data_IF_021429473621
#
_entry.id   IF_021429473621
#
_cell.length_a   1.000
_cell.length_b   1.000
_cell.length_c   1.000
_cell.angle_alpha   90.00
_cell.angle_beta   90.00
_cell.angle_gamma   90.00
#
_symmetry.space_group_name_H-M   'P 1'
#
loop_
_entity.id
_entity.type
_entity.pdbx_description
1 polymer ?
#
# COMPACT_ATOMS: atom_id res chain seq x y z
N UNK A 1 -4.00 12.25 7.40
CA UNK A 1 -5.10 10.71 6.94
C UNK A 1 -4.72 10.75 5.06
N UNK A 2 -4.86 11.38 4.36
CA UNK A 2 -4.75 12.05 3.38
C UNK A 2 -3.65 11.38 2.49
N UNK A 3 -2.92 12.92 3.45
CA UNK A 3 -1.70 13.19 2.54
C UNK A 3 -0.62 12.09 2.89
N UNK A 4 -0.81 11.15 3.93
CA UNK A 4 -0.16 9.93 4.41
C UNK A 4 -0.22 8.95 3.65
N UNK A 5 -1.22 8.70 3.07
CA UNK A 5 -1.56 7.98 2.43
C UNK A 5 -1.10 8.00 0.51
N UNK A 6 -1.53 9.02 0.41
CA UNK A 6 -0.60 9.69 -0.86
C UNK A 6 1.04 9.57 -0.92
N UNK A 7 1.50 9.93 0.27
CA UNK A 7 3.06 9.30 0.22
C UNK A 7 3.66 8.03 0.53
N UNK A 8 2.67 7.42 1.36
CA UNK A 8 2.98 5.71 1.55
C UNK A 8 2.62 4.82 -0.05
N UNK A 9 2.07 5.35 -1.03
CA UNK A 9 1.68 4.35 -2.16
C UNK A 9 2.76 5.37 -2.86
N UNK A 10 2.62 6.41 -3.04
CA UNK A 10 3.82 7.34 -4.34
C UNK A 10 5.09 6.73 -3.77
N UNK A 11 5.24 6.68 -2.45
CA UNK A 11 6.76 5.71 -2.29
C UNK A 11 7.29 4.08 -2.64
N UNK A 12 5.55 2.77 -2.26
CA UNK A 12 5.36 1.83 -2.80
C UNK A 12 5.46 1.47 -4.17
N UNK A 13 4.98 2.64 -4.71
CA UNK A 13 4.89 2.93 -6.50
C UNK A 13 6.27 2.64 -6.78
N UNK A 14 6.85 4.09 -6.39
CA UNK A 14 8.44 4.23 -6.83
C UNK A 14 9.55 2.83 -6.42
N UNK A 15 9.18 2.25 -5.38
CA UNK A 15 9.57 0.87 -5.09
C UNK A 15 9.31 -0.08 -6.45
N UNK A 16 8.58 -0.31 -6.46
CA UNK A 16 7.91 -1.43 -7.50
C UNK A 16 8.35 -1.42 -8.91
N UNK A 17 8.16 0.48 -9.30
CA UNK A 17 8.82 0.63 -10.26
C UNK A 17 10.15 0.35 -10.81
N UNK A 18 11.54 0.90 -9.71
CA UNK A 18 12.51 0.80 -10.21
C UNK A 18 12.56 -1.26 -9.76
N UNK A 19 12.29 -1.51 -8.91
CA UNK A 19 12.19 -2.96 -8.90
C UNK A 19 12.27 -3.65 -10.38
N UNK A 20 10.98 -3.50 -11.11
CA UNK A 20 10.77 -3.77 -12.84
C UNK A 20 11.63 -3.24 -13.87
N UNK A 21 12.31 -1.83 -13.46
CA UNK A 21 13.21 -1.48 -14.19
C UNK A 21 14.67 -2.53 -14.04
N UNK A 22 14.85 -2.73 -12.77
CA UNK A 22 16.42 -3.35 -12.16
C UNK A 22 16.75 -4.94 -13.06
N UNK A 23 14.97 -5.47 -12.88
CA UNK A 23 15.16 -7.11 -12.99
C UNK A 23 14.02 -7.33 -13.77
N UNK A 24 13.04 -6.62 -14.41
CA UNK A 24 11.75 -6.57 -15.64
C UNK A 24 11.12 -7.67 -14.94
N UNK A 25 9.98 -8.38 -15.50
CA UNK A 25 9.15 -8.81 -15.03
C UNK A 25 9.35 -10.77 -14.11
N UNK A 26 10.55 -10.67 -13.69
CA UNK A 26 11.21 -11.68 -13.09
C UNK A 26 11.81 -11.13 -12.02
N UNK A 27 11.90 -10.33 -11.52
CA UNK A 27 12.59 -9.43 -10.62
C UNK A 27 11.98 -10.17 -8.83
N UNK A 28 11.22 -10.87 -8.94
CA UNK A 28 10.48 -11.30 -8.15
C UNK A 28 10.78 -13.15 -7.85
N UNK A 29 11.11 -13.51 -8.86
CA UNK A 29 10.51 -15.24 -9.13
C UNK A 29 12.10 -16.02 -8.25
N UNK A 30 13.06 -15.31 -7.76
CA UNK A 30 13.95 -16.09 -6.62
C UNK A 30 13.51 -16.18 -5.32
N UNK A 31 12.73 -15.38 -4.83
CA UNK A 31 11.86 -15.25 -3.29
C UNK A 31 10.39 -15.53 -3.21
N UNK A 32 9.47 -15.30 -4.30
CA UNK A 32 8.05 -15.24 -4.00
C UNK A 32 7.38 -16.34 -5.27
N UNK A 33 6.38 -17.47 -4.80
CA UNK A 33 5.52 -18.17 -5.35
C UNK A 33 4.57 -17.53 -6.50
N UNK A 34 4.76 -17.64 -7.87
CA UNK A 34 3.89 -16.87 -9.15
C UNK A 34 3.15 -15.82 -8.55
N UNK A 35 2.11 -16.68 -7.84
CA UNK A 35 0.33 -15.78 -7.05
C UNK A 35 1.31 -14.16 -6.35
N UNK A 36 2.19 -14.48 -5.75
CA UNK A 36 2.83 -13.20 -5.10
C UNK A 36 3.64 -12.27 -6.22
N UNK A 37 4.41 -12.85 -7.06
CA UNK A 37 5.34 -12.31 -8.70
C UNK A 37 4.14 -11.60 -8.69
N UNK A 38 2.87 -11.83 -9.68
CA UNK A 38 1.55 -11.41 -10.12
C UNK A 38 1.06 -10.47 -8.89
N UNK A 39 0.99 -10.50 -7.81
CA UNK A 39 0.49 -9.18 -6.92
C UNK A 39 1.75 -8.42 -6.86
N UNK A 40 2.54 -8.26 -6.44
CA UNK A 40 4.05 -7.04 -6.70
C UNK A 40 4.27 -7.14 -7.62
N UNK A 41 4.07 -7.42 -8.90
CA UNK A 41 4.09 -6.68 -10.17
C UNK A 41 3.12 -5.97 -10.48
N UNK A 42 1.68 -6.45 -9.92
CA UNK A 42 0.56 -5.64 -10.45
C UNK A 42 0.26 -4.23 -9.54
N UNK A 43 0.95 -4.15 -7.91
CA UNK A 43 1.30 -3.37 -6.97
C UNK A 43 1.62 -1.64 -8.35
N UNK A 44 2.96 -2.36 -8.79
CA UNK A 44 3.09 -1.01 -9.82
C UNK A 44 1.86 -0.02 -10.45
N UNK A 45 0.81 -0.94 -10.49
CA UNK A 45 -0.21 -0.27 -11.37
C UNK A 45 -1.73 0.15 -10.15
N UNK A 46 -1.49 -0.89 -9.23
CA UNK A 46 -2.50 -0.47 -7.91
C UNK A 46 -1.88 0.73 -6.86
N UNK A 47 -1.13 1.01 -7.08
CA UNK A 47 -0.46 2.06 -6.00
C UNK A 47 -0.94 3.37 -6.55
N UNK A 48 -0.73 3.39 -7.55
CA UNK A 48 -0.83 4.90 -8.92
C UNK A 48 -1.89 5.17 -8.65
N UNK A 49 -3.06 3.72 -8.92
CA UNK A 49 -4.27 4.28 -8.60
C UNK A 49 -4.82 4.35 -7.36
N UNK A 50 -4.54 4.01 -6.36
CA UNK A 50 -4.75 4.19 -5.00
C UNK A 50 -4.66 5.54 -5.04
N UNK A 51 -3.25 5.87 -5.37
CA UNK A 51 -2.84 7.26 -4.88
C UNK A 51 -4.10 8.87 -5.65
N UNK A 52 -4.15 8.27 -6.68
CA UNK A 52 -5.25 8.28 -7.80
C UNK A 52 -6.32 8.95 -7.27
N UNK A 53 -6.87 7.68 -7.13
CA UNK A 53 -8.99 7.61 -6.24
C UNK A 53 -8.80 8.16 -5.15
N UNK A 54 -7.30 7.97 -4.25
CA UNK A 54 -7.52 8.89 -2.63
C UNK A 54 -7.32 10.46 -2.79
N UNK A 55 -6.43 11.05 -3.87
CA UNK A 55 -5.96 12.21 -4.16
C UNK A 55 -7.39 12.81 -4.85
N UNK A 56 -8.31 12.19 -5.61
CA UNK A 56 -9.88 12.85 -6.23
C UNK A 56 -10.70 12.32 -5.24
N UNK A 57 -10.45 12.30 -3.92
CA UNK A 57 -11.11 11.79 -2.68
C UNK A 57 -12.54 10.77 -2.81
N UNK A 58 -12.30 9.88 -3.61
CA UNK A 58 -13.09 9.05 -3.92
C UNK A 58 -13.09 8.25 -2.82
N UNK A 59 -14.65 7.72 -2.70
CA UNK A 59 -14.93 6.23 -1.21
C UNK A 59 -13.93 5.01 -1.44
N UNK A 60 -13.98 4.95 -2.75
CA UNK A 60 -13.51 3.58 -3.61
C UNK A 60 -12.38 3.29 -3.40
N UNK A 61 -11.23 5.12 -3.30
CA UNK A 61 -9.65 4.73 -3.23
C UNK A 61 -9.80 4.19 -1.92
N UNK A 62 -10.28 4.43 -0.82
CA UNK A 62 -9.95 4.50 0.76
C UNK A 62 -10.06 2.96 0.89
N UNK A 63 -11.25 2.39 0.49
CA UNK A 63 -11.84 0.43 0.47
C UNK A 63 -10.40 0.22 -0.66
N UNK A 64 -9.76 0.42 -1.57
CA UNK A 64 -8.84 0.08 -2.51
C UNK A 64 -7.74 -0.10 -1.27
N UNK A 65 -7.35 0.91 -1.09
CA UNK A 65 -5.89 1.59 -0.15
C UNK A 65 -5.94 0.07 1.30
N UNK A 66 -6.84 0.13 1.76
CA UNK A 66 -7.57 -1.08 2.43
C UNK A 66 -7.15 -2.25 2.35
N UNK A 67 -7.69 -2.66 0.97
CA UNK A 67 -7.19 -4.11 0.58
C UNK A 67 -5.82 -4.17 -0.37
N UNK A 68 -5.31 -3.27 -0.99
CA UNK A 68 -4.09 -3.25 -1.11
C UNK A 68 -3.23 -3.67 -0.20
N UNK A 69 -3.13 -2.90 0.68
CA UNK A 69 -2.05 -2.62 1.90
C UNK A 69 -2.49 -3.98 2.93
N UNK A 70 -3.20 -4.08 2.78
CA UNK A 70 -3.74 -5.59 3.69
C UNK A 70 -2.69 -7.04 3.05
N UNK A 71 -2.81 -7.30 2.06
CA UNK A 71 -2.63 -7.98 1.01
C UNK A 71 -0.95 -7.70 0.79
N UNK A 72 -0.19 -7.01 0.53
CA UNK A 72 0.96 -6.70 0.62
C UNK A 72 1.32 -6.81 1.75
N UNK A 73 1.02 -6.18 3.24
CA UNK A 73 1.47 -6.72 4.45
C UNK A 73 2.00 -8.08 4.43
N UNK A 74 0.79 -8.72 4.15
CA UNK A 74 0.84 -10.15 4.37
C UNK A 74 1.82 -10.91 3.44
N UNK A 75 1.83 -10.18 1.91
CA UNK A 75 2.43 -10.99 0.91
C UNK A 75 4.03 -10.78 1.52
N UNK A 76 4.47 -9.64 2.28
CA UNK A 76 5.81 -9.01 2.61
C UNK A 76 6.08 -10.18 3.66
N UNK A 77 5.16 -10.11 5.07
CA UNK A 77 5.46 -10.88 5.87
C UNK A 77 5.83 -12.72 5.51
N UNK A 78 4.97 -13.08 4.61
CA UNK A 78 4.98 -14.57 4.08
C UNK A 78 6.48 -14.89 2.86
N UNK A 79 6.76 -13.67 2.60
CA UNK A 79 8.09 -13.99 1.72
C UNK A 79 9.20 -13.81 2.61
N UNK A 80 9.31 -12.93 3.57
CA UNK A 80 10.33 -12.84 4.57
C UNK A 80 10.19 -13.62 5.50
N UNK A 81 9.56 -14.18 5.82
CA UNK A 81 9.46 -15.38 7.30
C UNK A 81 10.42 -16.01 7.27
N UNK A 82 11.06 -16.89 6.29
CA UNK A 82 12.78 -17.15 6.45
C UNK A 82 13.80 -16.49 6.94
N UNK A 83 14.05 -15.19 6.86
CA UNK A 83 14.82 -14.65 7.04
C UNK A 83 14.43 -14.17 8.41
N UNK A 84 13.58 -14.19 8.80
CA UNK A 84 12.78 -13.25 10.20
C UNK A 84 13.28 -14.53 11.10
N UNK A 85 13.32 -15.67 10.73
CA UNK A 85 13.62 -16.89 11.69
C UNK A 85 14.87 -16.85 11.21
N UNK A 86 16.10 -16.60 11.15
CA UNK A 86 17.13 -16.85 10.43
C UNK A 86 17.75 -15.70 11.85
N UNK A 87 17.57 -14.50 11.36
CA UNK A 87 17.30 -13.24 11.98
C UNK A 87 16.57 -12.29 12.87
N UNK A 88 16.09 -12.29 13.49
CA UNK A 88 14.65 -11.33 14.05
C UNK A 88 15.10 -9.74 14.06
N UNK A 89 16.53 -9.51 13.77
CA UNK A 89 16.90 -7.93 13.84
C UNK A 89 16.88 -7.61 12.12
N UNK A 90 16.36 -8.58 11.28
CA UNK A 90 15.70 -8.30 9.98
C UNK A 90 14.55 -7.40 9.89
N UNK A 91 13.75 -7.77 11.11
CA UNK A 91 12.80 -7.09 11.21
C UNK A 91 13.02 -5.21 11.07
N UNK A 92 13.69 -4.64 12.15
CA UNK A 92 14.55 -3.24 12.79
C UNK A 92 15.20 -2.83 11.48
N UNK A 93 15.32 -2.88 10.41
CA UNK A 93 15.87 -2.66 9.21
C UNK A 93 14.61 -1.61 8.38
N UNK A 94 15.34 -0.36 8.04
CA UNK A 94 15.14 1.08 7.75
C UNK A 94 13.81 0.95 6.75
N UNK A 95 14.08 -0.31 5.48
CA UNK A 95 13.48 -0.26 4.75
C UNK A 95 12.85 -1.50 5.03
N UNK A 96 11.60 -2.38 4.08
CA UNK A 96 11.29 -3.92 4.25
C UNK A 96 10.16 -3.97 5.66
N UNK A 97 10.25 -4.74 5.93
CA UNK A 97 8.89 -5.67 6.97
C UNK A 97 8.51 -4.39 7.70
N UNK A 98 9.41 -3.68 8.79
CA UNK A 98 9.01 -2.67 9.78
C UNK A 98 8.11 -1.56 9.02
N UNK A 99 8.65 -0.78 8.26
CA UNK A 99 8.09 0.39 7.84
C UNK A 99 6.79 -0.17 7.16
N UNK A 100 6.43 -1.27 6.04
CA UNK A 100 5.63 -1.56 5.81
C UNK A 100 4.52 -1.93 6.44
N UNK A 101 4.67 -2.40 7.50
CA UNK A 101 3.44 -3.11 8.56
C UNK A 101 3.00 -1.97 9.35
N UNK A 102 3.98 -1.06 9.69
CA UNK A 102 3.63 0.39 10.51
C UNK A 102 2.20 1.04 9.35
N UNK A 103 2.91 1.13 8.36
CA UNK A 103 1.97 1.99 7.33
C UNK A 103 0.69 1.31 7.28
N UNK A 104 0.52 -0.21 7.13
CA UNK A 104 -0.62 -0.97 6.41
C UNK A 104 -0.70 -0.99 8.22
N UNK A 105 -0.71 -1.33 9.45
CA UNK A 105 -1.58 -0.41 9.97
C UNK A 105 -2.00 0.76 10.60
N UNK A 106 -1.47 1.85 10.05
CA UNK A 106 -1.86 3.11 9.95
C UNK A 106 -3.29 3.02 8.87
N UNK A 107 -3.02 2.21 7.81
CA UNK A 107 -4.38 2.35 6.73
C UNK A 107 -5.65 1.66 7.31
N UNK A 108 -4.88 0.71 7.36
CA UNK A 108 -6.34 -0.34 8.10
C UNK A 108 -7.09 0.51 9.54
N UNK A 109 -6.31 1.05 10.61
CA UNK A 109 -6.92 1.98 11.78
C UNK A 109 -7.58 2.99 10.98
N UNK A 110 -6.87 3.73 9.92
CA UNK A 110 -7.39 5.14 9.47
C UNK A 110 -8.85 4.91 8.42
N UNK A 111 -9.16 3.67 8.26
CA UNK A 111 -10.04 3.57 6.26
C UNK A 111 -11.22 3.39 7.51
N UNK A 112 -11.36 3.40 8.33
CA UNK A 112 -13.29 3.64 8.71
C UNK A 112 -13.46 5.25 8.88
N UNK A 113 -13.05 5.80 9.79
CA UNK A 113 -12.68 7.20 9.50
C UNK A 113 -12.51 8.11 8.74
N UNK A 114 -11.70 7.60 7.73
CA UNK A 114 -11.34 8.53 6.49
C UNK A 114 -12.35 8.74 5.67
N UNK A 115 -12.66 7.00 4.99
CA UNK A 115 -13.84 7.17 4.18
C UNK A 115 -15.08 7.66 4.85
N UNK A 116 -15.57 7.61 6.19
CA UNK A 116 -16.47 8.49 6.65
C UNK A 116 -16.91 10.15 6.37
N UNK A 117 -15.26 10.29 6.19
CA UNK A 117 -14.37 11.89 6.12
C UNK A 117 -15.15 12.36 4.53
N UNK A 118 -14.55 11.05 3.60
CA UNK A 118 -14.94 11.38 2.28
C UNK A 118 -15.79 11.18 1.91
N UNK A 119 -16.93 10.34 2.24
CA UNK A 119 -18.26 10.19 2.27
C UNK A 119 -19.15 11.86 2.15
N UNK A 120 -18.84 12.24 3.05
CA UNK A 120 -19.52 13.43 4.11
C UNK A 120 -19.50 15.04 3.40
N UNK A 121 -17.93 15.17 2.17
CA UNK A 121 -17.58 15.87 1.44
C UNK A 121 -18.18 17.00 0.93
N UNK A 122 -19.48 15.67 -0.28
CA UNK A 122 -20.39 16.60 -0.87
C UNK A 122 -21.68 17.09 -0.01
N UNK A 123 -21.90 17.05 0.69
CA UNK A 123 -22.99 17.17 1.73
C UNK A 123 -22.55 18.96 2.34
N UNK A 124 -21.05 18.74 2.81
CA UNK A 124 -20.68 19.99 3.64
C UNK A 124 -20.37 20.90 1.97
N UNK A 125 -19.99 20.79 1.10
CA UNK A 125 -19.37 21.55 -0.08
C UNK A 125 -21.15 22.45 -0.21
N UNK A 126 -22.38 21.70 -0.60
CA UNK A 126 -23.21 21.67 -0.88
C UNK A 126 -24.08 23.17 0.22
N UNK A 127 -24.06 22.56 1.64
CA UNK A 127 -24.20 23.83 2.99
C UNK A 127 -23.47 25.21 2.60
N UNK A 128 -21.99 25.02 2.33
CA UNK A 128 -21.57 26.54 2.10
C UNK A 128 -21.66 27.66 1.24
N UNK A 129 -22.79 26.41 0.06
CA UNK A 129 -22.88 27.21 -1.45
C UNK A 129 -24.55 28.14 -0.95
N UNK A 130 -24.94 27.55 0.19
CA UNK A 130 -26.09 27.94 0.76
C UNK A 130 -26.16 29.27 1.43
#
# INVERSE_FOLDING_TARGET
MLAVYLIGFLEGAGAHFLDLIGGGIHVYASFAPVPLQVFFVSLAVLDPLVVVLVGLVRPVGVRLACGVMGLDVMANWITNWPQLEEDPAWLLRPVGLLPITLFGLFVVASSVPLLRAVEAMPERLSCTTR
#
